data_IF_431559649307
#
_entry.id   IF_431559649307
#
_cell.length_a   1.000
_cell.length_b   1.000
_cell.length_c   1.000
_cell.angle_alpha   90.00
_cell.angle_beta   90.00
_cell.angle_gamma   90.00
#
_symmetry.space_group_name_H-M   'P 1'
#
loop_
_entity.id
_entity.type
_entity.pdbx_description
1 polymer ?
#
# COMPACT_ATOMS: atom_id res chain seq x y z
N UNK A 1 19.92 -13.06 0.12
CA UNK A 1 20.98 -13.73 0.51
C UNK A 1 20.16 -15.44 0.68
N UNK A 2 21.34 -16.36 1.04
CA UNK A 2 20.55 -18.13 1.18
C UNK A 2 20.82 -18.00 2.65
N UNK A 3 19.29 -18.32 3.14
CA UNK A 3 19.57 -18.61 4.45
C UNK A 3 20.21 -20.18 4.84
N UNK A 4 20.08 -20.51 5.95
CA UNK A 4 20.37 -22.06 6.22
C UNK A 4 19.43 -23.06 5.90
N UNK A 5 17.92 -22.69 5.94
CA UNK A 5 17.30 -22.84 5.68
C UNK A 5 16.61 -23.03 3.84
N UNK A 6 17.42 -22.40 2.88
CA UNK A 6 17.51 -22.16 1.65
C UNK A 6 17.55 -20.19 1.18
N UNK A 7 16.90 -20.27 0.12
CA UNK A 7 16.33 -18.79 -0.15
C UNK A 7 15.56 -17.95 0.13
N UNK A 8 15.42 -17.21 0.63
CA UNK A 8 13.97 -16.26 1.11
C UNK A 8 13.89 -14.79 0.18
N UNK A 9 12.72 -14.25 -0.19
CA UNK A 9 12.53 -13.33 -0.27
C UNK A 9 12.61 -12.38 1.32
N UNK A 10 13.88 -11.05 1.12
CA UNK A 10 13.48 -9.86 2.27
C UNK A 10 13.59 -8.77 1.64
N UNK A 11 12.04 -7.98 2.34
CA UNK A 11 12.05 -6.29 1.99
C UNK A 11 12.19 -5.85 2.77
N UNK A 12 12.82 -4.64 3.20
CA UNK A 12 13.10 -3.33 4.05
C UNK A 12 11.84 -2.24 3.06
N UNK A 13 11.12 -2.40 4.21
CA UNK A 13 9.65 -1.11 3.69
C UNK A 13 10.85 0.31 4.12
N UNK A 14 10.90 1.17 3.82
CA UNK A 14 10.67 2.51 4.50
C UNK A 14 12.37 2.37 4.80
N UNK A 15 13.86 2.41 4.26
CA UNK A 15 14.84 1.97 4.66
C UNK A 15 15.61 3.35 5.55
N UNK A 16 14.84 4.50 5.10
CA UNK A 16 15.36 6.04 5.20
C UNK A 16 13.89 6.16 6.14
N UNK A 17 14.30 6.04 7.40
CA UNK A 17 13.16 6.17 8.58
C UNK A 17 13.18 6.75 9.69
N UNK A 18 14.87 7.10 10.07
CA UNK A 18 15.59 7.98 11.10
C UNK A 18 16.70 8.59 10.59
N UNK A 19 16.31 9.60 11.61
CA UNK A 19 17.45 10.77 10.94
C UNK A 19 19.06 9.99 11.54
N UNK A 20 19.35 9.50 12.33
CA UNK A 20 20.16 8.58 11.99
C UNK A 20 20.18 7.28 12.58
N UNK A 21 20.92 6.44 11.73
CA UNK A 21 20.61 4.67 11.71
C UNK A 21 21.69 4.43 12.77
N UNK A 22 21.98 2.78 12.92
CA UNK A 22 22.53 2.30 13.56
C UNK A 22 23.94 1.96 12.60
N UNK A 23 24.91 2.41 13.00
CA UNK A 23 26.18 2.60 12.05
C UNK A 23 26.76 1.04 12.20
N UNK A 24 26.50 0.54 13.53
CA UNK A 24 27.65 -0.23 13.59
C UNK A 24 27.09 -1.50 13.20
N UNK A 25 25.36 -1.61 13.21
CA UNK A 25 24.44 -2.80 12.44
C UNK A 25 24.87 -2.07 10.96
N UNK A 26 25.05 -1.35 10.38
CA UNK A 26 25.16 -1.02 8.91
C UNK A 26 26.45 -0.81 8.18
N UNK A 27 27.46 -1.10 9.41
CA UNK A 27 29.07 -1.55 9.13
C UNK A 27 29.12 -3.31 9.55
N UNK A 28 28.01 -3.88 9.64
CA UNK A 28 28.50 -5.40 10.60
C UNK A 28 29.50 -6.10 9.23
N UNK A 29 30.25 -6.64 9.07
CA UNK A 29 31.05 -7.42 8.56
C UNK A 29 31.79 -7.15 7.59
N UNK A 30 32.13 -5.89 7.82
CA UNK A 30 32.84 -4.89 6.87
C UNK A 30 34.61 -4.63 7.32
N UNK A 31 34.94 -4.68 8.33
CA UNK A 31 35.99 -4.37 9.34
C UNK A 31 36.34 -2.64 9.34
N UNK A 32 35.14 -2.01 8.94
CA UNK A 32 35.38 -0.42 8.80
C UNK A 32 35.49 -0.18 10.60
N UNK A 33 36.08 0.75 10.69
CA UNK A 33 35.30 1.60 12.37
C UNK A 33 34.42 2.44 11.81
N UNK A 34 33.71 1.98 13.28
CA UNK A 34 32.22 3.16 13.00
C UNK A 34 32.77 4.72 13.40
N UNK A 35 32.57 5.29 12.30
CA UNK A 35 32.51 7.09 12.49
C UNK A 35 31.73 7.26 13.67
N UNK A 36 32.11 8.97 13.78
CA UNK A 36 31.72 9.46 14.85
C UNK A 36 30.50 10.29 13.81
N UNK A 37 29.03 10.46 14.26
CA UNK A 37 28.06 11.34 13.57
C UNK A 37 28.39 12.15 12.90
N UNK A 38 28.94 13.09 13.91
CA UNK A 38 29.42 14.17 13.65
C UNK A 38 29.71 14.70 12.23
N UNK A 39 30.42 13.48 11.81
CA UNK A 39 31.23 13.71 10.60
C UNK A 39 30.17 13.80 9.09
N UNK A 40 28.42 13.60 9.33
CA UNK A 40 27.91 13.58 8.66
C UNK A 40 26.86 14.88 8.25
N UNK A 41 27.57 15.73 9.57
CA UNK A 41 26.80 17.10 10.14
C UNK A 41 25.48 17.61 10.55
N UNK A 42 25.36 18.18 11.45
CA UNK A 42 23.97 18.52 12.55
C UNK A 42 23.01 18.73 11.34
N UNK A 43 21.78 17.66 11.38
CA UNK A 43 20.20 17.38 10.83
C UNK A 43 19.63 18.13 12.23
N UNK A 44 19.05 19.60 12.12
CA UNK A 44 17.21 20.03 13.14
C UNK A 44 16.79 18.74 12.43
N UNK A 45 15.91 17.54 13.45
CA UNK A 45 14.86 16.95 13.02
C UNK A 45 14.08 16.17 14.64
N UNK A 46 13.32 15.59 15.12
CA UNK A 46 13.03 13.86 15.59
C UNK A 46 13.23 13.12 15.19
N UNK A 47 13.79 12.25 16.07
CA UNK A 47 14.36 10.94 15.64
C UNK A 47 13.20 10.17 15.07
N UNK A 48 12.33 10.30 14.48
CA UNK A 48 11.00 9.52 14.10
C UNK A 48 9.75 11.03 12.65
N UNK A 49 10.70 10.87 11.71
CA UNK A 49 10.18 11.38 10.45
C UNK A 49 9.12 10.13 9.92
N UNK A 50 8.05 11.37 10.18
CA UNK A 50 6.74 10.87 9.72
C UNK A 50 6.32 11.18 8.50
N UNK A 51 7.00 10.21 7.52
CA UNK A 51 6.59 10.60 6.17
C UNK A 51 5.28 11.10 5.79
N UNK A 52 4.15 10.59 6.37
CA UNK A 52 2.87 10.95 5.98
C UNK A 52 2.31 12.21 6.38
N UNK A 53 2.84 12.50 7.83
CA UNK A 53 2.19 14.19 8.04
C UNK A 53 2.97 15.48 7.73
N UNK A 54 4.48 15.22 6.74
CA UNK A 54 4.97 16.30 6.25
C UNK A 54 4.49 16.70 4.27
N UNK A 55 3.72 17.27 4.86
CA UNK A 55 2.38 17.96 3.36
C UNK A 55 3.59 18.76 2.67
N UNK A 56 4.62 19.97 3.21
CA UNK A 56 5.42 20.33 2.70
C UNK A 56 6.55 19.70 1.34
N UNK A 57 6.99 18.76 2.57
CA UNK A 57 8.14 17.41 1.94
C UNK A 57 7.44 17.64 0.29
N UNK A 58 6.77 16.31 0.34
CA UNK A 58 5.98 15.96 -0.24
C UNK A 58 5.53 16.72 -1.97
N UNK A 59 5.55 17.72 -1.42
CA UNK A 59 5.01 19.21 -2.74
C UNK A 59 6.31 19.32 -3.50
N UNK A 60 7.69 18.96 -3.01
CA UNK A 60 9.02 19.09 -3.83
C UNK A 60 9.95 18.24 -4.33
N UNK A 61 9.42 16.76 -3.44
CA UNK A 61 9.78 15.54 -3.45
C UNK A 61 9.77 15.18 -5.26
N UNK A 62 10.69 14.44 -5.58
CA UNK A 62 10.83 14.49 -7.08
C UNK A 62 9.47 13.42 -7.62
N UNK A 63 8.70 13.52 -8.15
CA UNK A 63 7.48 13.12 -8.87
C UNK A 63 6.38 13.13 -7.97
N UNK A 64 6.70 14.26 -7.15
CA UNK A 64 4.89 14.81 -6.33
C UNK A 64 4.13 14.73 -7.88
N UNK A 65 2.82 14.71 -7.19
CA UNK A 65 1.62 14.81 -7.73
C UNK A 65 0.68 16.29 -7.22
N UNK A 66 0.95 17.33 -7.95
CA UNK A 66 -0.11 18.45 -7.64
C UNK A 66 -1.25 18.00 -8.22
N UNK A 67 -1.86 17.59 -7.13
CA UNK A 67 -3.83 17.75 -7.47
C UNK A 67 -4.39 18.67 -6.81
N UNK A 68 -5.46 19.02 -7.33
CA UNK A 68 -6.63 19.91 -7.28
C UNK A 68 -7.50 19.29 -6.13
N UNK A 69 -8.04 20.33 -5.06
CA UNK A 69 -8.49 19.38 -4.27
C UNK A 69 -9.86 19.13 -4.24
N UNK A 70 -10.86 18.23 -4.03
CA UNK A 70 -12.13 17.90 -4.23
C UNK A 70 -11.90 15.96 -4.55
N UNK A 71 -13.38 15.77 -5.19
CA UNK A 71 -13.56 14.49 -5.28
C UNK A 71 -14.05 14.12 -6.33
N UNK A 72 -13.99 12.98 -7.30
CA UNK A 72 -13.92 12.13 -8.74
C UNK A 72 -14.99 11.31 -8.22
N UNK A 73 -16.43 11.99 -9.01
CA UNK A 73 -17.41 10.85 -9.32
C UNK A 73 -17.11 9.81 -10.30
N UNK A 74 -17.32 8.58 -9.11
CA UNK A 74 -17.23 7.55 -10.56
C UNK A 74 -18.61 7.03 -10.81
N UNK A 75 -17.98 6.72 -12.56
CA UNK A 75 -19.43 5.75 -12.71
C UNK A 75 -20.75 6.94 -13.26
N UNK A 76 -20.57 8.27 -13.21
CA UNK A 76 -22.18 8.80 -13.11
C UNK A 76 -22.92 8.77 -14.39
N UNK A 77 -23.90 9.42 -13.74
CA UNK A 77 -25.64 8.81 -15.24
C UNK A 77 -25.67 7.37 -15.30
N UNK A 78 -24.72 6.49 -14.52
CA UNK A 78 -25.15 5.27 -14.72
C UNK A 78 -26.21 4.47 -13.17
N UNK A 79 -26.87 3.48 -13.74
CA UNK A 79 -27.92 3.38 -12.65
C UNK A 79 -27.85 2.10 -11.93
N UNK A 80 -27.34 2.34 -10.42
CA UNK A 80 -26.70 1.33 -9.15
C UNK A 80 -27.80 0.43 -8.59
N UNK A 81 -27.54 -0.70 -8.08
CA UNK A 81 -28.16 -1.08 -7.52
C UNK A 81 -27.67 -1.78 -5.84
N UNK A 82 -28.25 -1.50 -4.87
CA UNK A 82 -27.77 -2.36 -3.71
C UNK A 82 -28.27 -3.82 -3.70
N UNK A 83 -27.09 -4.67 -3.48
CA UNK A 83 -27.63 -6.41 -3.24
C UNK A 83 -26.80 -6.83 -2.20
N UNK A 84 -27.66 -7.15 -0.96
CA UNK A 84 -26.91 -8.04 0.22
C UNK A 84 -26.27 -9.24 -0.82
N UNK A 85 -24.85 -9.57 0.03
CA UNK A 85 -24.23 -10.66 -0.37
C UNK A 85 -23.83 -11.29 0.17
N UNK A 86 -24.12 -12.65 0.44
CA UNK A 86 -23.90 -13.87 2.00
C UNK A 86 -22.80 -14.56 0.84
N UNK A 87 -21.19 -15.01 1.15
CA UNK A 87 -20.42 -16.27 0.73
C UNK A 87 -20.97 -17.62 1.94
N UNK A 88 -21.33 -18.44 1.12
CA UNK A 88 -21.92 -19.74 1.67
C UNK A 88 -20.89 -21.07 1.49
N UNK A 89 -19.85 -20.80 0.84
CA UNK A 89 -18.71 -21.32 0.41
C UNK A 89 -17.27 -21.52 1.80
N UNK A 90 -16.50 -22.69 1.66
CA UNK A 90 -15.51 -22.58 2.88
C UNK A 90 -13.73 -21.99 2.47
N UNK A 91 -14.17 -21.42 1.10
CA UNK A 91 -12.88 -20.40 0.79
C UNK A 91 -13.51 -18.89 0.55
N UNK A 92 -12.35 -18.26 0.73
CA UNK A 92 -12.67 -16.45 0.40
C UNK A 92 -12.70 -16.49 -0.93
N UNK A 93 -13.86 -15.41 -1.26
CA UNK A 93 -13.92 -15.12 -2.73
C UNK A 93 -13.62 -13.48 -3.11
N UNK A 94 -13.29 -13.00 -4.06
CA UNK A 94 -12.56 -11.73 -4.38
C UNK A 94 -13.50 -11.35 -6.22
N UNK A 95 -13.97 -10.16 -5.65
CA UNK A 95 -15.17 -10.04 -7.56
C UNK A 95 -14.33 -8.44 -8.13
N UNK A 96 -14.07 -8.97 -9.07
CA UNK A 96 -13.05 -7.73 -9.91
C UNK A 96 -14.18 -6.14 -10.38
N UNK A 97 -13.92 -5.03 -10.53
CA UNK A 97 -14.74 -4.06 -10.50
C UNK A 97 -15.36 -4.35 -11.84
N UNK A 98 -14.90 -4.61 -12.68
CA UNK A 98 -15.89 -5.38 -14.31
C UNK A 98 -16.28 -6.67 -14.37
N UNK A 99 -15.90 -7.47 -13.60
CA UNK A 99 -16.70 -9.03 -13.79
C UNK A 99 -18.17 -8.67 -13.48
N UNK A 100 -18.87 -9.27 -14.74
CA UNK A 100 -20.25 -9.22 -14.50
C UNK A 100 -21.20 -9.94 -13.22
N UNK A 101 -21.22 -9.12 -12.58
CA UNK A 101 -21.58 -9.85 -11.08
C UNK A 101 -22.76 -10.59 -10.97
N UNK A 102 -23.37 -11.30 -11.90
CA UNK A 102 -24.39 -12.39 -12.64
C UNK A 102 -23.26 -13.54 -12.54
N UNK A 103 -22.22 -13.41 -13.03
CA UNK A 103 -21.57 -14.44 -13.11
C UNK A 103 -20.41 -14.91 -12.13
N UNK A 104 -20.84 -14.38 -10.61
CA UNK A 104 -19.48 -14.49 -10.14
C UNK A 104 -19.76 -15.98 -9.40
N UNK A 105 -18.64 -16.45 -8.22
CA UNK A 105 -19.00 -17.72 -7.74
C UNK A 105 -20.37 -18.14 -7.18
N UNK A 106 -20.36 -19.37 -8.18
CA UNK A 106 -22.37 -19.95 -7.01
C UNK A 106 -22.09 -20.09 -5.78
N UNK A 107 -20.95 -19.71 -5.18
CA UNK A 107 -21.26 -19.89 -3.53
C UNK A 107 -21.95 -18.67 -2.75
N UNK A 108 -21.25 -17.68 -3.98
CA UNK A 108 -21.99 -15.97 -3.29
C UNK A 108 -23.53 -16.13 -3.62
N UNK A 109 -24.58 -15.99 -2.57
CA UNK A 109 -26.29 -16.30 -2.58
C UNK A 109 -26.30 -14.58 -2.37
N UNK A 110 -27.07 -14.34 -3.28
CA UNK A 110 -27.91 -12.82 -3.74
C UNK A 110 -28.95 -12.91 -4.81
N UNK A 111 -29.48 -12.38 -4.97
CA UNK A 111 -30.82 -12.21 -6.02
C UNK A 111 -29.33 -11.85 -7.08
N UNK A 112 -30.19 -13.06 -7.97
CA UNK A 112 -28.76 -13.04 -9.18
C UNK A 112 -29.98 -12.27 -10.41
N UNK A 113 -30.89 -11.84 -10.43
CA UNK A 113 -31.99 -11.35 -11.39
C UNK A 113 -31.42 -9.88 -11.37
N UNK A 114 -31.38 -9.33 -10.22
CA UNK A 114 -31.03 -7.59 -9.74
C UNK A 114 -29.82 -7.06 -10.38
N UNK A 115 -28.70 -8.22 -10.30
CA UNK A 115 -27.57 -8.13 -11.17
C UNK A 115 -27.14 -8.24 -12.18
N UNK A 116 -28.59 -8.91 -13.38
CA UNK A 116 -28.46 -9.04 -14.44
C UNK A 116 -27.70 -7.68 -15.76
N UNK A 117 -26.46 -8.23 -16.24
CA UNK A 117 -25.79 -6.38 -17.05
C UNK A 117 -25.51 -5.73 -15.98
N UNK A 118 -25.01 -6.33 -14.90
CA UNK A 118 -24.26 -5.05 -13.70
C UNK A 118 -22.86 -5.29 -13.54
N UNK A 119 -22.38 -4.50 -12.84
CA UNK A 119 -20.91 -5.05 -12.15
C UNK A 119 -20.80 -4.15 -10.90
N UNK A 120 -19.71 -3.95 -10.35
CA UNK A 120 -19.53 -3.57 -8.92
C UNK A 120 -19.07 -2.28 -9.35
N UNK A 121 -19.75 -1.18 -8.55
CA UNK A 121 -19.86 0.57 -9.04
C UNK A 121 -18.61 0.75 -8.19
N UNK A 122 -17.21 0.64 -8.19
CA UNK A 122 -15.95 0.64 -7.71
C UNK A 122 -15.23 1.15 -8.95
#
# INVERSE_FOLDING_TARGET
GTFPDGTKLLTVHRPICRIDGDLKMALEGSFFPVPDLAVFGDEEGDDYYDYYDDVEYERYAPGATLCKDGTVTLNEGRPAVEIAVTNTGDRPIQVGSHYPFLETNAALSFDRALSYGKRLNV
#
